data_IF_675139175601
#
_entry.id   IF_675139175601
#
_cell.length_a   1.000
_cell.length_b   1.000
_cell.length_c   1.000
_cell.angle_alpha   90.00
_cell.angle_beta   90.00
_cell.angle_gamma   90.00
#
_symmetry.space_group_name_H-M   'P 1'
#
loop_
_entity.id
_entity.type
_entity.pdbx_description
1 polymer ?
#
# COMPACT_ATOMS: atom_id res chain seq x y z
N UNK A 1 -6.98 28.30 8.16
CA UNK A 1 -7.75 27.12 8.33
C UNK A 1 -7.82 26.39 6.64
N UNK A 2 -6.20 25.45 6.52
CA UNK A 2 -5.73 25.18 5.19
C UNK A 2 -6.98 23.59 5.10
N UNK A 3 -7.94 23.71 4.55
CA UNK A 3 -8.53 21.62 4.48
C UNK A 3 -7.22 20.93 4.07
N UNK A 4 -6.80 19.94 4.69
CA UNK A 4 -6.03 19.09 4.78
C UNK A 4 -6.15 18.33 3.01
N UNK A 5 -6.08 18.40 2.01
CA UNK A 5 -6.35 17.83 0.83
C UNK A 5 -6.06 16.52 0.86
N UNK A 6 -4.95 16.05 1.47
CA UNK A 6 -4.68 14.72 2.22
C UNK A 6 -5.92 13.75 3.28
N UNK A 7 -6.37 14.20 3.48
CA UNK A 7 -7.51 13.73 4.26
C UNK A 7 -9.03 13.49 3.98
N UNK A 8 -8.85 14.25 3.10
CA UNK A 8 -9.94 14.50 1.91
C UNK A 8 -10.12 13.10 1.09
N UNK A 9 -9.17 12.46 0.57
CA UNK A 9 -8.66 11.29 -0.19
C UNK A 9 -8.79 10.36 0.77
N UNK A 10 -8.24 10.38 1.99
CA UNK A 10 -8.67 8.70 3.03
C UNK A 10 -9.80 9.25 3.73
N UNK A 11 -10.92 9.86 3.59
CA UNK A 11 -12.35 10.48 3.90
C UNK A 11 -12.70 9.45 3.24
N UNK A 12 -12.55 9.80 2.08
CA UNK A 12 -13.11 9.13 0.87
C UNK A 12 -13.42 7.72 0.68
N UNK A 13 -12.05 7.42 0.77
CA UNK A 13 -11.76 5.69 1.17
C UNK A 13 -12.57 5.27 2.01
N UNK A 14 -12.04 5.76 3.13
CA UNK A 14 -13.27 5.57 4.32
C UNK A 14 -14.31 5.29 4.23
N UNK A 15 -15.06 6.07 3.46
CA UNK A 15 -16.78 6.36 3.30
C UNK A 15 -17.26 5.23 2.49
N UNK A 16 -16.17 5.16 1.07
CA UNK A 16 -15.82 3.75 0.07
C UNK A 16 -16.25 2.15 0.86
N UNK A 17 -15.07 2.64 1.59
CA UNK A 17 -15.14 0.99 2.77
C UNK A 17 -16.44 0.44 3.51
N UNK A 18 -16.95 1.92 4.00
CA UNK A 18 -17.67 1.81 4.79
C UNK A 18 -19.57 1.34 4.61
N UNK A 19 -19.44 1.68 2.97
CA UNK A 19 -20.59 1.37 2.03
C UNK A 19 -20.81 -0.09 1.86
N UNK A 20 -19.84 -1.06 1.79
CA UNK A 20 -19.48 -2.21 1.42
C UNK A 20 -19.14 -2.84 2.76
N UNK A 21 -18.50 -2.46 3.95
CA UNK A 21 -18.52 -3.45 4.89
C UNK A 21 -20.22 -3.42 5.47
N UNK A 22 -21.28 -2.90 5.77
CA UNK A 22 -22.25 -2.64 6.13
C UNK A 22 -23.01 -4.15 5.66
N UNK A 23 -22.62 -5.05 4.52
CA UNK A 23 -23.06 -6.01 3.51
C UNK A 23 -22.65 -7.50 4.57
N UNK A 24 -21.50 -7.52 5.69
CA UNK A 24 -20.76 -8.71 6.42
C UNK A 24 -20.07 -9.70 5.95
N UNK A 25 -19.95 -9.32 4.36
CA UNK A 25 -18.72 -10.17 3.55
C UNK A 25 -17.73 -9.68 3.66
N UNK A 26 -16.71 -10.66 3.95
CA UNK A 26 -15.07 -10.30 4.04
C UNK A 26 -14.73 -9.78 2.81
N UNK A 27 -13.80 -8.86 3.00
CA UNK A 27 -12.93 -7.62 2.15
C UNK A 27 -11.72 -7.79 2.54
N UNK A 28 -11.03 -7.60 0.92
CA UNK A 28 -9.21 -7.60 0.83
C UNK A 28 -9.44 -6.38 0.24
N UNK A 29 -8.64 -5.27 1.17
CA UNK A 29 -7.90 -4.24 0.56
C UNK A 29 -6.71 -3.88 0.11
N UNK A 30 -6.77 -3.86 -1.03
CA UNK A 30 -5.18 -3.67 -1.97
C UNK A 30 -4.57 -2.07 -1.88
N UNK A 31 -3.69 -1.49 -1.43
CA UNK A 31 -3.37 -0.44 -1.45
C UNK A 31 -1.74 -0.37 -1.83
N UNK A 32 -1.80 0.27 -3.28
CA UNK A 32 -0.18 0.73 -4.02
C UNK A 32 -0.49 1.83 -4.07
N UNK A 33 0.82 2.48 -4.40
CA UNK A 33 1.39 3.71 -5.21
C UNK A 33 2.53 4.06 -5.09
N UNK A 34 3.22 4.71 -5.21
CA UNK A 34 4.77 5.50 -5.08
C UNK A 34 4.88 5.49 -3.38
N UNK A 35 6.22 5.42 -3.45
CA UNK A 35 6.43 5.98 -2.06
C UNK A 35 5.90 7.05 -1.63
N UNK A 36 6.15 7.75 -0.43
CA UNK A 36 5.12 8.89 0.16
C UNK A 36 3.88 9.14 -0.02
N UNK A 37 3.32 8.40 -0.59
CA UNK A 37 1.76 8.62 -0.77
C UNK A 37 0.64 8.30 0.28
N UNK A 38 1.18 8.02 1.21
CA UNK A 38 0.63 7.80 2.77
C UNK A 38 -0.64 6.30 2.70
N UNK A 39 0.02 5.29 2.10
CA UNK A 39 -0.46 4.33 1.74
C UNK A 39 -0.26 3.35 3.49
N UNK A 40 0.56 3.68 4.03
CA UNK A 40 0.26 2.91 5.59
C UNK A 40 0.21 3.54 6.33
N UNK A 41 0.29 5.11 6.65
CA UNK A 41 -0.80 5.86 7.07
C UNK A 41 -2.46 5.68 6.82
N UNK A 42 -3.22 5.26 5.53
CA UNK A 42 -4.42 4.92 5.60
C UNK A 42 -4.71 3.49 5.61
N UNK A 43 -3.65 2.26 5.57
CA UNK A 43 -3.68 1.07 5.87
C UNK A 43 -3.98 1.44 7.60
N UNK A 44 -2.80 2.03 8.63
CA UNK A 44 -3.01 1.86 9.88
C UNK A 44 -4.53 2.81 10.76
N UNK A 45 -5.25 4.00 9.35
CA UNK A 45 -6.36 4.20 9.71
C UNK A 45 -7.45 3.15 9.64
N UNK A 46 -7.37 2.14 8.85
CA UNK A 46 -8.27 0.90 8.37
C UNK A 46 -7.89 0.10 9.15
N UNK A 47 -7.06 -0.02 9.88
CA UNK A 47 -6.85 -0.90 11.20
C UNK A 47 -7.58 -0.64 12.19
N UNK A 48 -7.05 0.84 12.49
CA UNK A 48 -7.83 1.59 13.56
C UNK A 48 -9.74 1.34 13.37
N UNK A 49 -10.24 1.72 12.37
CA UNK A 49 -11.49 2.03 12.15
C UNK A 49 -12.09 0.92 11.96
N UNK A 50 -11.89 -0.21 11.55
CA UNK A 50 -12.28 -1.27 11.24
C UNK A 50 -11.77 -2.90 11.59
N UNK A 51 -10.63 -2.75 12.64
CA UNK A 51 -9.81 -3.46 12.96
C UNK A 51 -9.50 -5.25 12.22
N UNK A 52 -9.74 -4.96 10.54
CA UNK A 52 -8.73 -5.61 9.65
C UNK A 52 -7.55 -5.95 10.14
N UNK A 53 -6.86 -6.99 9.93
CA UNK A 53 -5.87 -7.58 10.08
C UNK A 53 -5.16 -7.06 9.11
N UNK A 54 -3.87 -6.32 8.94
CA UNK A 54 -2.87 -5.52 8.19
C UNK A 54 -1.58 -6.59 7.96
N UNK A 55 -0.83 -6.27 6.57
CA UNK A 55 0.24 -6.41 6.30
C UNK A 55 0.68 -5.62 5.27
N UNK A 56 1.71 -5.40 5.68
CA UNK A 56 2.92 -4.43 5.01
C UNK A 56 3.81 -5.65 4.03
N UNK A 57 3.75 -5.17 2.56
CA UNK A 57 4.84 -6.10 1.63
C UNK A 57 6.34 -5.94 2.22
N UNK A 58 6.40 -4.50 2.59
CA UNK A 58 7.77 -4.28 2.76
C UNK A 58 8.03 -4.97 4.05
N UNK A 59 7.66 -4.97 5.10
CA UNK A 59 7.76 -6.26 6.01
C UNK A 59 7.79 -7.17 5.71
N UNK A 60 7.45 -8.35 4.91
CA UNK A 60 7.60 -9.25 4.17
C UNK A 60 8.83 -9.36 3.53
N UNK A 61 8.99 -8.75 2.81
CA UNK A 61 10.02 -8.27 2.17
C UNK A 61 11.60 -8.49 2.78
N UNK A 62 11.24 -7.31 4.09
CA UNK A 62 12.15 -6.93 4.31
C UNK A 62 12.63 -8.66 5.54
N UNK A 63 11.50 -9.32 5.95
CA UNK A 63 11.21 -10.69 6.71
C UNK A 63 12.50 -11.75 5.76
N UNK A 64 11.99 -11.71 4.33
CA UNK A 64 12.37 -12.79 3.75
C UNK A 64 14.51 -12.10 3.20
N UNK A 65 14.48 -10.87 3.26
CA UNK A 65 15.77 -10.64 3.05
C UNK A 65 16.50 -11.09 4.13
N UNK A 66 16.20 -10.50 5.37
CA UNK A 66 17.06 -10.51 6.71
C UNK A 66 17.20 -12.08 7.23
N UNK A 67 15.78 -13.10 6.91
CA UNK A 67 15.92 -14.51 7.03
C UNK A 67 17.06 -15.22 6.14
N UNK A 68 17.18 -14.79 4.57
CA UNK A 68 18.25 -15.26 4.16
C UNK A 68 17.69 -16.33 2.63
N UNK A 69 16.12 -16.23 2.86
CA UNK A 69 15.45 -17.31 1.66
C UNK A 69 15.16 -16.71 0.54
N UNK A 70 15.94 -14.97 0.29
CA UNK A 70 16.19 -14.44 -0.96
C UNK A 70 17.92 -13.91 -1.33
N UNK A 71 18.10 -13.89 -2.37
CA UNK A 71 19.88 -13.30 -2.54
C UNK A 71 19.23 -12.24 -3.59
N UNK A 72 18.48 -11.50 -3.17
CA UNK A 72 17.39 -10.24 -3.19
C UNK A 72 17.98 -9.22 -2.01
N UNK A 73 18.41 -8.14 -2.25
CA UNK A 73 18.67 -7.04 -1.04
C UNK A 73 17.52 -6.12 -1.47
N UNK A 74 17.93 -4.68 -0.24
CA UNK A 74 16.77 -3.81 -0.44
C UNK A 74 16.78 -3.26 -1.43
N UNK A 75 17.74 -2.70 -1.94
CA UNK A 75 18.32 -2.12 -3.15
C UNK A 75 18.35 -2.73 -4.35
N UNK A 76 17.79 -3.80 -4.43
CA UNK A 76 16.89 -4.40 -5.66
C UNK A 76 16.12 -3.83 -6.55
N UNK A 77 15.81 -3.92 -7.86
CA UNK A 77 15.12 -3.28 -9.01
C UNK A 77 13.95 -3.88 -8.62
N UNK A 78 13.04 -2.69 -8.16
CA UNK A 78 11.73 -3.28 -8.02
C UNK A 78 10.66 -4.34 -8.76
N UNK A 79 11.37 -4.22 -10.28
CA UNK A 79 10.46 -5.47 -10.75
C UNK A 79 11.01 -6.56 -10.21
N UNK A 80 12.18 -6.93 -10.66
CA UNK A 80 12.85 -7.71 -9.23
C UNK A 80 12.00 -8.29 -7.98
N UNK A 81 11.44 -7.22 -7.29
CA UNK A 81 11.34 -7.27 -5.67
C UNK A 81 10.00 -7.97 -6.07
N UNK A 82 9.04 -7.57 -7.02
CA UNK A 82 7.75 -7.09 -7.49
C UNK A 82 7.36 -8.65 -7.80
N UNK A 83 8.56 -9.45 -8.69
CA UNK A 83 8.54 -10.36 -9.49
C UNK A 83 8.29 -11.62 -8.38
N UNK A 84 9.40 -11.23 -7.12
CA UNK A 84 9.62 -12.42 -6.17
C UNK A 84 8.30 -12.20 -5.43
N UNK A 85 7.71 -11.36 -4.42
CA UNK A 85 7.17 -10.87 -3.64
C UNK A 85 6.01 -11.13 -3.87
N UNK A 86 5.23 -10.20 -5.41
CA UNK A 86 3.69 -10.14 -5.28
C UNK A 86 3.19 -11.84 -5.53
N UNK A 87 4.04 -13.08 -5.50
CA UNK A 87 3.01 -14.41 -5.60
C UNK A 87 3.34 -14.86 -5.01
N UNK A 88 3.75 -14.76 -3.76
CA UNK A 88 3.48 -15.18 -2.14
C UNK A 88 2.66 -14.11 -1.62
N UNK A 89 2.30 -12.51 -1.96
CA UNK A 89 1.16 -12.03 -1.12
C UNK A 89 0.41 -12.92 -1.88
N UNK A 90 -0.06 -12.95 -3.18
CA UNK A 90 -1.34 -13.56 -3.71
C UNK A 90 -2.21 -14.68 -3.40
N UNK A 91 -0.94 -15.59 -2.80
CA UNK A 91 -1.54 -17.31 -2.26
C UNK A 91 -2.15 -16.60 -0.54
N UNK A 92 -1.59 -15.43 -0.28
CA UNK A 92 -2.01 -15.31 1.15
C UNK A 92 -3.34 -14.56 1.10
N UNK A 93 -3.40 -13.60 0.05
CA UNK A 93 -4.71 -13.17 -0.32
C UNK A 93 -5.77 -14.24 -0.46
N UNK A 94 -5.31 -15.24 -1.32
CA UNK A 94 -6.57 -16.46 -1.57
C UNK A 94 -6.76 -17.34 -0.03
N UNK A 95 -5.95 -17.40 0.66
CA UNK A 95 -5.93 -17.76 2.61
C UNK A 95 -7.41 -17.18 2.96
N UNK A 96 -6.71 -15.71 2.81
CA UNK A 96 -7.11 -15.10 3.62
C UNK A 96 -8.84 -15.15 3.01
N UNK A 97 -8.99 -14.93 1.77
CA UNK A 97 -10.40 -14.99 0.94
C UNK A 97 -11.26 -16.61 1.47
N UNK A 98 -10.35 -17.93 1.18
CA UNK A 98 -10.59 -19.32 1.74
C UNK A 98 -11.38 -19.46 3.24
N UNK A 99 -10.59 -18.39 3.87
CA UNK A 99 -11.11 -18.46 5.48
C UNK A 99 -11.76 -17.75 5.79
N UNK A 100 -13.00 -16.46 4.80
CA UNK A 100 -13.60 -15.59 5.20
C UNK A 100 -12.58 -14.81 6.04
N UNK A 101 -11.59 -14.41 5.60
CA UNK A 101 -11.05 -13.55 6.57
C UNK A 101 -10.80 -11.73 5.81
N UNK A 102 -11.21 -10.84 6.73
CA UNK A 102 -10.77 -9.46 6.27
C UNK A 102 -9.50 -9.26 6.17
N UNK A 103 -9.16 -8.42 5.35
CA UNK A 103 -7.60 -8.03 5.12
C UNK A 103 -6.92 -7.15 4.12
N UNK A 104 -6.16 -6.21 5.00
CA UNK A 104 -5.55 -5.32 4.31
C UNK A 104 -4.17 -5.61 3.62
N UNK A 105 -3.74 -5.02 2.62
CA UNK A 105 -2.05 -5.27 2.41
C UNK A 105 -1.98 -4.50 1.51
N UNK A 106 -0.69 -3.67 1.80
CA UNK A 106 -0.16 -2.48 1.39
C UNK A 106 1.31 -2.72 0.41
N UNK A 107 1.85 -1.89 0.16
CA UNK A 107 3.23 -1.79 -0.48
C UNK A 107 2.96 -1.30 -1.93
N UNK A 108 4.35 -0.83 -2.47
CA UNK A 108 4.81 -0.38 -4.03
C UNK A 108 4.64 -1.99 -4.97
N UNK A 109 4.76 -2.75 -4.06
CA UNK A 109 5.06 -4.10 -5.01
C UNK A 109 3.72 -4.98 -5.26
N UNK A 110 3.52 -4.30 -5.57
CA UNK A 110 1.93 -4.68 -6.22
C UNK A 110 1.76 -4.47 -7.62
N UNK A 111 2.09 -5.10 -8.88
CA UNK A 111 1.70 -4.90 -10.25
C UNK A 111 0.61 -4.62 -11.10
N UNK A 112 0.44 -3.87 -11.76
CA UNK A 112 -0.60 -3.04 -11.84
C UNK A 112 -1.35 -4.25 -12.52
N UNK A 113 -0.86 -5.49 -13.48
CA UNK A 113 -2.15 -6.53 -13.40
C UNK A 113 -1.97 -7.61 -12.40
N UNK A 114 -1.86 -6.82 -11.30
CA UNK A 114 -2.44 -7.76 -10.38
C UNK A 114 -3.40 -9.08 -10.26
N UNK A 115 -4.58 -8.29 -10.74
CA UNK A 115 -5.54 -9.46 -11.32
C UNK A 115 -4.81 -11.19 -11.99
N UNK A 116 -3.99 -10.42 -12.59
CA UNK A 116 -3.73 -12.62 -12.89
C UNK A 116 -2.80 -12.94 -11.81
N UNK A 117 -3.70 -14.38 -12.36
CA UNK A 117 -3.43 -15.86 -11.60
C UNK A 117 -4.37 -15.54 -10.34
N UNK A 118 -5.74 -14.62 -10.62
CA UNK A 118 -6.87 -14.41 -9.55
C UNK A 118 -7.96 -15.06 -10.23
N UNK A 119 -8.54 -16.32 -9.74
CA UNK A 119 -9.85 -16.19 -11.06
C UNK A 119 -11.03 -15.52 -9.85
N UNK A 120 -12.21 -15.50 -10.44
CA UNK A 120 -13.14 -14.69 -10.67
C UNK A 120 -13.91 -14.71 -8.96
N UNK A 121 -14.02 -16.02 -8.39
CA UNK A 121 -14.16 -16.21 -7.04
C UNK A 121 -13.46 -15.26 -5.88
N UNK A 122 -11.95 -14.86 -6.38
CA UNK A 122 -11.28 -14.16 -5.29
C UNK A 122 -11.59 -12.67 -5.89
N UNK A 123 -11.68 -11.94 -7.10
CA UNK A 123 -11.53 -10.87 -7.70
C UNK A 123 -12.80 -10.40 -6.89
N UNK A 124 -13.92 -10.72 -6.65
CA UNK A 124 -15.20 -10.40 -5.89
C UNK A 124 -15.10 -9.73 -4.80
N UNK A 125 -13.78 -9.87 -4.26
CA UNK A 125 -13.56 -9.40 -2.87
C UNK A 125 -12.35 -8.67 -2.26
N UNK A 126 -12.23 -8.12 -3.77
CA UNK A 126 -10.32 -7.23 -3.46
C UNK A 126 -11.43 -5.97 -4.26
N UNK A 127 -11.08 -5.07 -3.06
CA UNK A 127 -11.24 -3.58 -3.76
C UNK A 127 -9.58 -3.17 -3.75
N UNK A 128 -9.33 -2.27 -4.68
CA UNK A 128 -7.73 -1.82 -5.00
C UNK A 128 -7.62 -0.38 -5.20
N UNK A 129 -7.03 0.22 -4.42
CA UNK A 129 -6.55 1.28 -4.33
C UNK A 129 -5.15 1.81 -4.82
N UNK A 130 -5.26 2.70 -5.68
CA UNK A 130 -3.65 2.91 -6.07
C UNK A 130 -3.50 4.92 -5.57
N UNK A 131 -2.90 5.17 -4.66
CA UNK A 131 -2.63 6.57 -3.96
C UNK A 131 -1.44 6.94 -5.27
N UNK A 132 -2.18 7.79 -5.97
CA UNK A 132 -1.30 8.80 -6.74
C UNK A 132 -1.38 10.49 -6.12
N UNK A 133 0.05 11.07 -6.29
CA UNK A 133 0.28 12.87 -5.48
C UNK A 133 0.08 13.32 -7.06
N UNK A 134 -0.40 14.45 -7.07
CA UNK A 134 -0.61 15.76 -8.44
C UNK A 134 0.74 16.44 -8.20
N UNK A 135 1.63 16.33 -9.33
CA UNK A 135 3.21 17.14 -9.27
C UNK A 135 2.31 18.42 -8.30
N UNK A 136 1.13 19.24 -8.80
CA UNK A 136 1.44 20.49 -8.20
C UNK A 136 0.82 20.44 -6.54
N UNK A 137 0.44 19.34 -5.96
CA UNK A 137 0.28 18.38 -4.54
C UNK A 137 1.56 18.56 -4.05
N UNK A 138 2.94 17.82 -4.84
CA UNK A 138 4.28 17.60 -4.28
C UNK A 138 4.66 18.65 -4.11
N UNK A 139 4.91 19.89 -5.12
CA UNK A 139 5.50 21.13 -5.18
C UNK A 139 4.89 22.17 -3.74
N UNK A 140 3.72 22.06 -3.67
CA UNK A 140 3.27 22.54 -2.53
C UNK A 140 3.53 22.39 -0.73
N UNK A 141 3.55 20.89 -1.44
CA UNK A 141 3.66 20.12 0.38
C UNK A 141 4.77 19.48 0.02
N UNK A 142 6.16 19.61 0.04
CA UNK A 142 7.20 18.69 -0.13
C UNK A 142 7.59 18.83 0.98
N UNK A 143 8.01 19.97 1.64
CA UNK A 143 8.37 19.79 3.17
C UNK A 143 7.53 18.92 4.48
N UNK A 144 6.43 19.20 4.15
CA UNK A 144 5.22 18.09 5.00
C UNK A 144 5.75 16.65 4.51
N UNK A 145 5.18 16.48 3.54
CA UNK A 145 5.67 14.44 2.72
C UNK A 145 6.84 14.65 3.21
N UNK A 146 7.81 15.60 3.45
CA UNK A 146 9.39 14.75 4.02
C UNK A 146 9.35 14.21 5.78
N UNK A 147 8.51 15.59 6.06
CA UNK A 147 8.27 15.54 7.56
C UNK A 147 7.32 13.97 8.19
N UNK A 148 6.89 13.85 7.05
CA UNK A 148 5.26 12.72 7.61
C UNK A 148 6.14 11.17 7.03
N UNK A 149 7.63 11.14 6.40
CA UNK A 149 8.00 10.00 5.59
C UNK A 149 8.34 8.58 6.75
N UNK A 150 8.78 9.57 7.68
CA UNK A 150 9.13 8.97 9.27
C UNK A 150 7.96 8.45 10.40
N UNK A 151 6.65 9.27 9.46
CA UNK A 151 5.82 8.89 10.93
C UNK A 151 5.22 7.49 10.99
N UNK A 152 5.43 6.24 10.17
CA UNK A 152 4.90 4.83 10.51
C UNK A 152 6.05 4.17 10.32
N UNK A 153 7.38 4.65 9.47
CA UNK A 153 8.25 3.89 9.33
C UNK A 153 9.77 4.60 9.37
N UNK A 154 10.80 3.90 10.58
CA UNK A 154 11.73 4.74 10.48
C UNK A 154 12.36 4.60 9.29
N UNK A 155 12.47 5.66 7.91
CA UNK A 155 13.35 5.48 6.96
C UNK A 155 14.23 6.45 7.24
N UNK A 156 15.61 5.58 6.99
CA UNK A 156 16.99 5.99 7.13
C UNK A 156 17.23 7.69 6.00
N UNK A 157 17.29 8.91 6.58
CA UNK A 157 17.61 10.23 6.11
C UNK A 157 17.90 10.11 4.35
N UNK A 158 16.77 9.99 3.76
CA UNK A 158 17.07 9.64 2.10
C UNK A 158 17.42 11.26 1.51
N UNK A 159 18.61 11.46 1.43
CA UNK A 159 19.26 12.39 0.94
C UNK A 159 18.91 12.64 -0.99
N UNK A 160 18.39 11.56 -1.26
CA UNK A 160 18.26 11.53 -2.76
C UNK A 160 16.14 11.53 -2.78
N UNK A 161 15.78 11.92 -1.58
CA UNK A 161 14.51 12.15 -1.90
C UNK A 161 14.17 13.74 -2.01
N UNK A 162 14.28 13.94 -3.60
CA UNK A 162 13.82 15.40 -4.55
C UNK A 162 12.27 15.72 -4.76
N UNK A 163 12.01 16.94 -5.12
CA UNK A 163 10.63 16.77 -5.63
C UNK A 163 10.73 16.52 -6.82
N UNK A 164 11.91 16.32 -7.67
CA UNK A 164 11.67 15.46 -8.78
C UNK A 164 11.60 13.98 -9.01
N UNK A 165 12.08 13.40 -7.99
CA UNK A 165 12.11 12.16 -8.09
C UNK A 165 11.08 11.73 -7.34
N UNK A 166 9.92 12.38 -6.48
CA UNK A 166 8.60 12.10 -5.93
C UNK A 166 8.08 12.56 -7.17
N UNK A 167 7.99 13.34 -7.78
CA UNK A 167 7.09 13.78 -9.42
C UNK A 167 7.26 12.43 -10.24
N UNK A 168 8.50 12.09 -10.30
CA UNK A 168 9.31 10.74 -10.98
C UNK A 168 8.02 9.57 -10.87
N UNK A 169 8.18 9.18 -9.50
CA UNK A 169 7.40 7.81 -9.20
C UNK A 169 6.52 7.94 -8.99
N UNK A 170 5.37 9.20 -8.96
CA UNK A 170 3.78 9.32 -8.86
C UNK A 170 3.39 9.77 -10.51
N UNK A 171 4.33 9.83 -11.69
CA UNK A 171 3.77 10.09 -12.60
C UNK A 171 2.88 8.60 -13.65
#
# INVERSE_FOLDING_TARGET
MGCDESNSYHGMILELLRAETDGGAEMIVLITGASHTGKTVLAQKLLEQYHFPYLSIDHLKMGLIRSGYTTLTPESEDDALTDYLWPVVREMIKTAVENQQNLIVEGCYIPFDWQKGLAPEYLKHIQFYCLVMSRRYIEKHFREIRKYADAVEKRLDDESCTIESVCRDNA
#
